data_IF_408760266440
#
_entry.id   IF_408760266440
#
_cell.length_a   1.000
_cell.length_b   1.000
_cell.length_c   1.000
_cell.angle_alpha   90.00
_cell.angle_beta   90.00
_cell.angle_gamma   90.00
#
_symmetry.space_group_name_H-M   'P 1'
#
loop_
_entity.id
_entity.type
_entity.pdbx_description
1 polymer ?
#
# COMPACT_ATOMS: atom_id res chain seq x y z
N UNK A 1 36.72 -43.63 -28.75
CA UNK A 1 35.77 -42.49 -28.92
C UNK A 1 36.61 -41.14 -29.65
N UNK A 2 36.45 -40.58 -30.25
CA UNK A 2 36.74 -38.91 -30.65
C UNK A 2 35.90 -37.97 -29.69
N UNK A 3 36.75 -36.89 -29.22
CA UNK A 3 35.96 -36.07 -28.85
C UNK A 3 36.52 -34.81 -29.37
N UNK A 4 35.07 -33.82 -29.71
CA UNK A 4 35.58 -32.78 -30.35
C UNK A 4 35.04 -31.96 -30.03
N UNK A 5 35.73 -30.74 -29.54
CA UNK A 5 35.41 -29.75 -29.03
C UNK A 5 35.18 -28.30 -29.68
N UNK A 6 34.06 -28.49 -30.70
CA UNK A 6 33.85 -26.80 -31.67
C UNK A 6 33.29 -26.37 -30.84
N UNK A 7 33.77 -24.79 -31.51
CA UNK A 7 33.28 -23.36 -30.57
C UNK A 7 31.83 -23.75 -30.71
N UNK A 8 30.96 -23.19 -29.63
CA UNK A 8 29.60 -22.72 -29.33
C UNK A 8 29.05 -22.01 -30.57
N UNK A 9 28.21 -22.01 -31.33
CA UNK A 9 27.12 -21.65 -32.17
C UNK A 9 27.44 -20.01 -31.42
N UNK A 10 26.45 -18.88 -32.20
CA UNK A 10 26.10 -17.49 -31.98
C UNK A 10 24.78 -18.02 -31.53
N UNK A 11 24.06 -16.93 -30.65
CA UNK A 11 22.91 -17.19 -30.38
C UNK A 11 21.82 -17.19 -31.39
N UNK A 12 20.58 -18.16 -31.43
CA UNK A 12 20.17 -18.36 -32.15
C UNK A 12 20.53 -19.66 -33.53
N UNK A 13 22.23 -19.92 -33.26
CA UNK A 13 22.99 -20.76 -34.49
C UNK A 13 22.70 -22.37 -33.82
N UNK A 14 22.66 -23.16 -34.97
CA UNK A 14 22.79 -24.80 -34.68
C UNK A 14 24.06 -25.28 -34.75
N UNK A 15 24.54 -25.38 -34.03
CA UNK A 15 25.86 -26.78 -33.86
C UNK A 15 25.09 -27.92 -34.68
N UNK A 16 25.67 -28.44 -35.77
CA UNK A 16 25.78 -29.29 -36.68
C UNK A 16 27.24 -30.32 -36.14
N UNK A 17 27.10 -31.26 -36.29
CA UNK A 17 28.16 -32.53 -35.77
C UNK A 17 27.45 -33.58 -36.57
N UNK A 18 28.79 -34.37 -37.90
CA UNK A 18 29.06 -35.24 -38.58
C UNK A 18 30.16 -35.77 -38.67
N UNK A 19 29.80 -37.19 -38.78
CA UNK A 19 31.42 -37.87 -38.37
C UNK A 19 31.12 -39.30 -39.87
N UNK A 20 32.16 -39.39 -40.70
CA UNK A 20 32.07 -41.05 -41.38
C UNK A 20 33.81 -41.57 -40.98
N UNK A 21 33.53 -42.98 -41.27
CA UNK A 21 34.58 -43.74 -41.34
C UNK A 21 35.09 -44.29 -42.52
N UNK A 22 36.19 -44.00 -42.95
CA UNK A 22 36.50 -44.48 -44.18
C UNK A 22 37.58 -45.41 -43.95
N UNK A 23 37.82 -46.59 -44.39
CA UNK A 23 38.59 -47.99 -44.15
C UNK A 23 39.59 -47.74 -44.98
N UNK A 24 41.03 -48.46 -44.86
CA UNK A 24 42.22 -48.10 -45.85
C UNK A 24 41.94 -48.90 -47.20
N UNK A 25 40.92 -49.46 -47.50
CA UNK A 25 40.80 -49.29 -49.20
C UNK A 25 40.05 -48.69 -49.84
N UNK A 26 39.28 -47.35 -49.13
CA UNK A 26 38.83 -46.35 -49.45
C UNK A 26 36.71 -46.30 -49.25
N UNK A 27 36.56 -47.40 -48.66
CA UNK A 27 35.76 -47.82 -48.64
C UNK A 27 34.97 -47.00 -47.00
N UNK A 28 33.76 -46.06 -47.54
CA UNK A 28 33.05 -45.20 -46.36
C UNK A 28 32.09 -45.50 -45.54
N UNK A 29 31.81 -45.22 -44.24
CA UNK A 29 30.57 -45.72 -43.47
C UNK A 29 29.89 -44.78 -44.02
N UNK A 30 28.19 -45.27 -43.43
CA UNK A 30 26.80 -43.81 -43.88
C UNK A 30 27.60 -42.74 -42.47
N UNK A 31 26.99 -41.67 -43.12
CA UNK A 31 27.05 -40.33 -42.08
C UNK A 31 26.11 -40.61 -40.58
N UNK A 32 26.86 -40.97 -39.69
CA UNK A 32 25.89 -40.24 -38.22
C UNK A 32 26.23 -38.64 -37.90
N UNK A 33 24.93 -38.41 -37.58
CA UNK A 33 24.73 -36.51 -37.08
C UNK A 33 24.06 -37.01 -35.93
N UNK A 34 24.60 -35.34 -35.39
CA UNK A 34 23.70 -34.66 -34.65
C UNK A 34 23.84 -33.06 -34.62
N UNK A 35 22.56 -32.75 -33.83
CA UNK A 35 22.71 -31.40 -34.18
C UNK A 35 21.92 -30.71 -33.02
N UNK A 36 21.97 -28.99 -32.26
CA UNK A 36 21.23 -28.54 -31.28
C UNK A 36 21.65 -27.13 -31.54
N UNK A 37 20.25 -25.92 -31.30
CA UNK A 37 20.45 -25.27 -31.50
C UNK A 37 20.57 -24.56 -30.01
N UNK A 38 21.82 -22.95 -30.20
CA UNK A 38 21.93 -22.54 -28.89
C UNK A 38 21.14 -21.39 -28.64
N UNK A 39 20.12 -21.58 -27.65
CA UNK A 39 18.91 -20.13 -27.03
C UNK A 39 19.51 -20.16 -25.43
N UNK A 40 20.29 -19.48 -25.29
CA UNK A 40 20.49 -18.61 -23.72
C UNK A 40 19.94 -17.09 -23.26
N UNK A 41 19.33 -16.59 -24.37
CA UNK A 41 18.81 -15.26 -24.47
C UNK A 41 17.43 -15.32 -23.49
N UNK A 42 17.56 -14.84 -22.07
CA UNK A 42 16.15 -15.12 -20.89
C UNK A 42 15.76 -13.75 -21.33
N UNK A 43 14.34 -14.32 -20.58
CA UNK A 43 12.77 -13.20 -20.77
C UNK A 43 13.72 -12.04 -19.95
N UNK A 44 13.19 -10.94 -20.13
CA UNK A 44 13.03 -9.76 -19.72
C UNK A 44 11.72 -9.65 -18.51
N UNK A 45 12.22 -8.99 -17.23
CA UNK A 45 11.12 -8.72 -16.08
C UNK A 45 11.47 -7.32 -15.85
N UNK A 46 9.89 -6.91 -15.31
CA UNK A 46 10.18 -5.88 -14.20
C UNK A 46 8.96 -6.15 -13.09
N UNK A 47 8.79 -5.49 -12.17
CA UNK A 47 7.84 -5.56 -10.60
C UNK A 47 8.33 -4.25 -10.18
N UNK A 48 7.20 -3.81 -9.56
CA UNK A 48 7.37 -2.83 -8.76
C UNK A 48 5.79 -2.82 -7.69
N UNK A 49 5.73 -2.20 -6.78
CA UNK A 49 5.25 -2.51 -5.38
C UNK A 49 4.78 -1.47 -5.17
N UNK A 50 2.99 -1.01 -5.81
CA UNK A 50 2.46 -0.30 -5.39
C UNK A 50 2.21 0.67 -3.47
N UNK A 51 2.06 1.75 -3.16
CA UNK A 51 2.24 2.37 -1.60
C UNK A 51 1.02 1.43 -0.94
N UNK A 52 1.56 0.84 0.21
CA UNK A 52 0.77 0.28 1.04
C UNK A 52 -0.38 0.81 1.58
N UNK A 53 -1.94 0.71 1.30
CA UNK A 53 -3.06 1.27 1.37
C UNK A 53 -3.14 2.99 0.67
N UNK A 54 -3.47 3.72 0.96
CA UNK A 54 -4.11 4.78 -0.36
C UNK A 54 -3.03 5.59 0.30
N UNK A 55 -2.49 6.02 1.58
CA UNK A 55 -1.50 6.97 2.06
C UNK A 55 -0.53 6.53 2.21
N UNK A 56 0.07 5.17 2.10
CA UNK A 56 1.54 4.58 2.39
C UNK A 56 1.54 4.49 3.80
N UNK A 57 0.59 5.09 4.75
CA UNK A 57 0.62 4.72 6.31
C UNK A 57 -0.48 3.55 6.75
N UNK A 58 0.14 2.98 7.34
CA UNK A 58 -0.94 1.70 8.03
C UNK A 58 -1.46 2.32 9.10
N UNK A 59 -2.65 2.53 9.20
CA UNK A 59 -3.48 2.75 10.48
C UNK A 59 -4.30 1.26 11.14
N UNK A 60 -4.96 1.80 12.00
CA UNK A 60 -5.56 0.84 12.98
C UNK A 60 -6.57 0.41 12.17
N UNK A 61 -7.73 1.19 11.47
CA UNK A 61 -8.65 0.57 10.78
C UNK A 61 -8.35 -0.73 9.97
N UNK A 62 -6.73 0.27 9.40
CA UNK A 62 -6.60 -0.59 8.04
C UNK A 62 -6.24 -2.10 8.28
N UNK A 63 -5.60 -2.20 9.33
CA UNK A 63 -4.73 -3.49 10.39
C UNK A 63 -5.27 -3.97 11.51
N UNK A 64 -6.95 -3.78 11.07
CA UNK A 64 -8.05 -4.59 12.51
C UNK A 64 -8.14 -5.30 12.00
N UNK A 65 -8.14 -6.30 10.23
CA UNK A 65 -8.52 -7.58 9.49
C UNK A 65 -7.16 -8.28 9.18
N UNK A 66 -7.47 -9.44 9.59
CA UNK A 66 -5.95 -10.21 9.19
C UNK A 66 -4.80 -10.11 8.26
N UNK A 67 -5.81 -9.45 6.99
CA UNK A 67 -4.30 -9.25 6.08
C UNK A 67 -5.07 -7.97 5.50
N UNK A 68 -3.37 -7.48 5.10
CA UNK A 68 -3.94 -6.40 4.11
C UNK A 68 -3.56 -6.20 2.04
N UNK A 69 -4.43 -6.01 1.58
CA UNK A 69 -3.78 -6.32 -0.01
C UNK A 69 -2.79 -5.42 -0.26
N UNK A 70 -1.74 -5.83 -1.06
CA UNK A 70 -0.45 -5.49 -1.44
C UNK A 70 -1.08 -5.55 -2.92
N UNK A 71 -0.35 -4.57 -3.93
CA UNK A 71 -0.72 -4.14 -4.98
C UNK A 71 0.71 -4.00 -5.75
N UNK A 72 1.16 -4.13 -7.04
CA UNK A 72 1.80 -3.71 -7.93
C UNK A 72 1.37 -4.33 -9.17
N UNK A 73 2.11 -3.73 -10.38
CA UNK A 73 2.82 -3.72 -11.43
C UNK A 73 3.44 -4.22 -12.19
N UNK A 74 4.15 -5.28 -12.90
CA UNK A 74 4.54 -6.17 -13.23
C UNK A 74 5.14 -5.54 -15.26
N UNK A 75 6.02 -5.92 -15.89
CA UNK A 75 6.67 -5.78 -17.27
C UNK A 75 7.57 -6.35 -17.56
N UNK A 76 7.87 -6.12 -18.75
CA UNK A 76 8.91 -7.09 -19.89
C UNK A 76 8.17 -8.51 -20.13
N UNK A 77 9.02 -9.92 -20.51
CA UNK A 77 7.90 -10.75 -21.13
C UNK A 77 7.19 -11.17 -19.98
N UNK A 78 6.93 -10.82 -18.73
CA UNK A 78 6.29 -11.42 -17.75
C UNK A 78 4.75 -11.73 -18.00
N UNK A 79 4.03 -12.75 -18.05
CA UNK A 79 2.88 -12.96 -18.33
C UNK A 79 1.89 -13.10 -17.16
N UNK A 80 0.56 -13.38 -17.44
CA UNK A 80 -0.50 -13.58 -16.22
C UNK A 80 0.03 -15.09 -16.15
N UNK A 81 -0.34 -15.66 -14.63
CA UNK A 81 -0.20 -16.75 -14.04
C UNK A 81 1.56 -16.77 -14.16
N UNK A 82 2.26 -15.82 -14.75
CA UNK A 82 3.51 -15.85 -13.71
C UNK A 82 4.15 -15.71 -12.25
N UNK A 83 4.35 -16.46 -11.07
CA UNK A 83 5.09 -16.03 -9.82
C UNK A 83 5.20 -15.18 -9.59
N UNK A 84 4.58 -14.37 -8.20
CA UNK A 84 5.36 -13.36 -7.51
C UNK A 84 5.22 -13.82 -6.33
N UNK A 85 6.10 -13.33 -5.42
CA UNK A 85 6.52 -13.63 -3.68
C UNK A 85 6.58 -12.22 -3.31
N UNK A 86 5.84 -11.81 -2.03
CA UNK A 86 5.96 -10.88 -1.30
C UNK A 86 6.74 -11.53 -0.18
N UNK A 87 7.66 -10.64 0.69
CA UNK A 87 8.62 -11.03 1.58
C UNK A 87 8.28 -10.10 2.61
N UNK A 88 7.92 -10.32 3.90
CA UNK A 88 7.55 -8.69 4.69
C UNK A 88 7.96 -9.28 6.22
N UNK A 89 8.46 -8.94 6.58
CA UNK A 89 9.13 -10.04 7.98
C UNK A 89 9.74 -10.98 8.01
N UNK A 90 10.41 -11.38 7.02
CA UNK A 90 11.00 -12.70 6.20
C UNK A 90 10.15 -13.58 6.07
N UNK A 91 8.59 -13.42 6.40
CA UNK A 91 7.59 -14.15 5.99
C UNK A 91 7.28 -13.78 4.07
N UNK A 92 7.29 -14.94 3.64
CA UNK A 92 6.84 -15.23 2.05
C UNK A 92 5.29 -15.72 2.08
N UNK A 93 4.85 -14.40 1.09
CA UNK A 93 3.40 -14.98 0.57
C UNK A 93 3.41 -15.01 -0.87
N UNK A 94 3.08 -15.93 -1.27
CA UNK A 94 2.70 -16.25 -2.97
C UNK A 94 1.20 -15.49 -4.01
N UNK A 95 1.68 -15.59 -4.96
CA UNK A 95 0.43 -15.00 -5.89
C UNK A 95 1.03 -15.14 -7.08
N UNK A 96 -0.02 -14.32 -8.04
CA UNK A 96 0.22 -14.38 -9.48
C UNK A 96 0.34 -13.65 -9.99
N UNK A 97 0.47 -13.18 -10.99
CA UNK A 97 0.33 -12.06 -11.97
C UNK A 97 -0.85 -12.44 -12.96
N UNK A 98 -1.92 -11.11 -12.83
CA UNK A 98 -3.05 -11.03 -13.35
C UNK A 98 -3.27 -9.59 -14.26
N UNK A 99 -3.95 -9.76 -15.41
CA UNK A 99 -4.26 -8.54 -16.18
C UNK A 99 -5.43 -7.72 -15.42
N UNK A 100 -4.46 -6.19 -14.93
CA UNK A 100 -5.57 -5.57 -14.54
C UNK A 100 -6.07 -4.34 -15.63
N UNK A 101 -6.36 -4.91 -17.13
CA UNK A 101 -7.23 -4.29 -18.27
C UNK A 101 -5.81 -3.50 -19.07
N UNK A 102 -6.80 -3.03 -20.02
CA UNK A 102 -5.66 -2.10 -20.67
C UNK A 102 -4.53 -2.38 -21.14
N UNK A 103 -4.20 -3.70 -20.82
CA UNK A 103 -2.84 -4.27 -21.66
C UNK A 103 -1.79 -3.88 -20.17
N UNK A 104 -2.40 -3.56 -19.31
CA UNK A 104 -1.36 -3.69 -18.06
C UNK A 104 -1.41 -4.83 -17.37
N UNK A 105 -0.31 -5.41 -16.78
CA UNK A 105 0.13 -6.38 -15.60
C UNK A 105 -0.05 -6.39 -14.31
N UNK A 106 0.27 -6.56 -13.65
CA UNK A 106 0.40 -7.06 -12.26
C UNK A 106 -0.21 -7.52 -11.10
N UNK A 107 -0.20 -7.75 -9.79
CA UNK A 107 -0.49 -8.49 -8.63
C UNK A 107 -1.44 -7.83 -7.66
N UNK A 108 -2.32 -8.73 -7.08
CA UNK A 108 -2.82 -8.62 -5.95
C UNK A 108 -2.73 -9.15 -4.86
N UNK A 109 -2.15 -9.35 -3.63
CA UNK A 109 -1.79 -10.41 -3.07
C UNK A 109 -2.06 -10.00 -1.32
N UNK A 110 -2.88 -11.02 -0.85
CA UNK A 110 -2.81 -10.44 0.65
C UNK A 110 -2.23 -10.53 1.87
N UNK A 111 -1.33 -9.73 2.47
CA UNK A 111 -0.37 -9.92 3.20
C UNK A 111 -0.49 -10.39 4.67
N UNK A 112 -0.12 -10.92 5.11
CA UNK A 112 -0.47 -10.57 7.08
C UNK A 112 -0.47 -9.44 7.52
N UNK A 113 -1.46 -8.71 8.37
CA UNK A 113 -1.24 -7.71 9.06
C UNK A 113 -0.75 -7.57 9.97
N UNK A 114 0.00 -8.92 10.80
CA UNK A 114 1.18 -8.91 11.85
C UNK A 114 2.12 -8.79 11.16
N UNK A 115 2.42 -9.48 10.48
CA UNK A 115 3.74 -8.66 9.38
C UNK A 115 4.12 -7.92 9.13
N UNK A 116 3.07 -7.19 8.61
CA UNK A 116 3.37 -5.39 8.19
C UNK A 116 3.21 -4.64 9.36
N UNK A 117 2.78 -4.97 10.08
CA UNK A 117 2.84 -4.35 11.85
C UNK A 117 4.76 -4.45 12.31
N UNK A 118 5.37 -5.63 11.71
CA UNK A 118 6.62 -5.84 12.55
C UNK A 118 7.47 -5.64 11.60
N UNK A 119 7.45 -5.03 10.64
CA UNK A 119 7.87 -4.82 8.82
C UNK A 119 7.62 -2.91 8.89
N UNK A 120 8.68 -2.21 7.52
CA UNK A 120 8.33 -1.33 7.31
C UNK A 120 8.68 -1.56 5.62
N UNK A 121 8.83 -2.14 5.36
CA UNK A 121 9.38 -2.90 4.55
C UNK A 121 8.71 -4.02 3.28
N UNK A 122 7.88 -3.87 2.23
CA UNK A 122 7.48 -4.86 1.09
C UNK A 122 8.08 -5.60 0.23
N UNK A 123 8.72 -6.09 0.42
CA UNK A 123 9.74 -7.13 -1.03
C UNK A 123 8.98 -7.46 -1.66
N UNK A 124 9.57 -7.51 -2.95
CA UNK A 124 8.33 -8.83 -4.15
C UNK A 124 9.47 -8.57 -4.91
N UNK A 125 9.06 -10.09 -5.63
CA UNK A 125 10.29 -10.70 -6.90
C UNK A 125 8.73 -11.29 -7.69
N UNK A 126 9.09 -11.51 -9.19
CA UNK A 126 8.35 -11.89 -10.03
C UNK A 126 9.38 -12.79 -11.16
N UNK A 127 8.96 -14.39 -11.59
CA UNK A 127 10.16 -15.10 -12.32
C UNK A 127 9.34 -15.34 -13.37
N UNK A 128 9.80 -15.21 -14.71
CA UNK A 128 9.10 -15.49 -15.67
C UNK A 128 10.11 -16.38 -16.49
N UNK A 129 9.49 -16.96 -17.28
CA UNK A 129 10.14 -18.50 -18.19
C UNK A 129 9.93 -18.28 -19.69
N UNK A 130 10.64 -18.44 -20.05
CA UNK A 130 10.45 -18.29 -21.63
C UNK A 130 10.11 -20.05 -22.45
N UNK A 131 9.54 -20.59 -23.62
CA UNK A 131 9.70 -21.47 -24.06
C UNK A 131 10.75 -22.56 -24.21
N UNK A 132 11.88 -22.33 -23.97
CA UNK A 132 13.14 -22.87 -24.15
C UNK A 132 13.57 -23.15 -22.60
N UNK A 133 12.83 -22.45 -21.78
CA UNK A 133 13.44 -23.02 -20.36
C UNK A 133 14.05 -21.79 -19.77
N UNK A 134 14.52 -20.90 -19.86
CA UNK A 134 15.26 -19.77 -20.18
C UNK A 134 14.45 -18.95 -19.12
N UNK A 135 15.05 -18.71 -17.75
CA UNK A 135 14.14 -17.56 -16.63
C UNK A 135 14.98 -16.67 -16.73
N UNK A 136 14.24 -15.35 -15.91
CA UNK A 136 14.85 -14.20 -15.13
C UNK A 136 13.78 -13.65 -14.29
N UNK A 137 14.06 -13.38 -12.64
CA UNK A 137 13.84 -12.54 -11.70
C UNK A 137 14.04 -11.40 -11.55
N UNK A 138 13.00 -10.50 -11.77
CA UNK A 138 13.02 -9.28 -11.09
C UNK A 138 12.64 -8.95 -10.04
N UNK A 139 12.90 -8.09 -8.88
CA UNK A 139 12.72 -7.26 -7.72
C UNK A 139 12.10 -6.18 -7.86
N UNK A 140 11.46 -5.74 -6.17
CA UNK A 140 11.03 -4.41 -6.15
C UNK A 140 10.92 -4.73 -4.86
N UNK A 141 10.51 -3.08 -4.07
CA UNK A 141 10.40 -3.29 -2.73
C UNK A 141 9.19 -1.84 -2.49
N UNK A 142 8.78 -1.67 -1.57
CA UNK A 142 7.88 0.02 -1.17
C UNK A 142 8.30 -0.19 0.42
N UNK A 143 8.57 1.02 0.76
CA UNK A 143 8.64 0.89 2.57
C UNK A 143 7.43 1.97 2.68
N UNK A 144 6.75 1.58 3.76
CA UNK A 144 5.57 2.31 4.73
C UNK A 144 5.60 2.97 6.21
N UNK A 145 5.21 3.54 6.16
CA UNK A 145 4.64 3.89 7.20
C UNK A 145 3.99 2.98 8.45
N UNK A 146 3.69 2.91 9.62
CA UNK A 146 2.72 2.58 10.97
C UNK A 146 2.49 3.69 11.97
N UNK A 147 1.45 3.71 12.01
CA UNK A 147 0.57 4.53 12.70
C UNK A 147 -0.49 4.34 13.62
N UNK A 148 -0.25 3.67 14.60
CA UNK A 148 -1.38 2.65 15.40
C UNK A 148 -2.08 3.96 16.43
N UNK A 149 -2.08 5.04 16.67
CA UNK A 149 -1.86 5.81 17.60
C UNK A 149 -3.30 7.00 17.79
N UNK A 150 -4.15 6.55 18.04
CA UNK A 150 -5.07 7.88 18.38
C UNK A 150 -4.91 8.73 18.88
N UNK A 151 -5.05 10.38 18.37
CA UNK A 151 -5.57 11.58 19.30
C UNK A 151 -6.38 11.28 20.63
N UNK A 152 -5.90 11.56 21.79
CA UNK A 152 -6.44 11.34 23.12
C UNK A 152 -8.07 12.02 22.53
N UNK A 153 -9.47 12.59 23.05
CA UNK A 153 -10.51 13.20 23.21
C UNK A 153 -9.87 14.61 23.58
N UNK A 154 -11.12 15.43 22.78
CA UNK A 154 -10.98 16.73 23.08
C UNK A 154 -11.62 17.23 23.92
N UNK A 155 -11.56 18.47 24.88
CA UNK A 155 -12.50 19.28 26.20
C UNK A 155 -13.97 19.41 25.28
N UNK A 156 -14.56 19.68 25.97
CA UNK A 156 -15.57 20.47 25.17
C UNK A 156 -17.20 20.88 26.38
N UNK A 157 -16.74 22.51 26.35
CA UNK A 157 -17.29 23.42 26.96
C UNK A 157 -17.93 24.55 26.52
N UNK A 158 -19.29 24.72 26.57
CA UNK A 158 -20.23 25.76 26.50
C UNK A 158 -20.48 26.43 27.17
N UNK A 159 -19.23 27.43 26.61
CA UNK A 159 -18.43 28.78 27.21
C UNK A 159 -19.49 29.70 27.62
N UNK A 160 -20.87 29.74 26.44
CA UNK A 160 -22.26 30.78 26.88
C UNK A 160 -23.22 30.05 28.06
N UNK A 161 -22.72 28.74 28.52
CA UNK A 161 -23.06 28.10 29.84
C UNK A 161 -21.98 28.79 31.07
N UNK A 162 -22.01 29.89 31.31
CA UNK A 162 -20.77 30.56 32.19
C UNK A 162 -21.08 30.13 33.39
N UNK A 163 -22.04 29.27 33.78
CA UNK A 163 -22.41 29.14 35.15
C UNK A 163 -22.48 27.92 35.70
N UNK A 164 -22.07 26.60 34.08
CA UNK A 164 -22.09 25.21 33.71
C UNK A 164 -23.31 24.68 34.80
N UNK A 165 -24.92 25.30 35.19
CA UNK A 165 -25.81 24.88 35.45
C UNK A 165 -26.67 23.62 34.41
N UNK A 166 -26.10 24.15 33.49
CA UNK A 166 -26.99 22.96 32.35
C UNK A 166 -28.19 23.42 31.31
N UNK A 167 -28.43 24.73 31.98
CA UNK A 167 -28.81 26.07 30.96
C UNK A 167 -28.71 27.18 30.40
N UNK A 168 -28.78 27.45 29.13
CA UNK A 168 -28.49 28.65 28.71
C UNK A 168 -29.85 29.81 28.65
N UNK A 169 -29.62 30.62 29.32
CA UNK A 169 -30.82 31.30 29.36
C UNK A 169 -30.81 33.08 29.17
N UNK A 170 -31.15 33.98 29.57
CA UNK A 170 -30.82 35.22 28.79
C UNK A 170 -29.73 36.39 29.06
N UNK A 171 -29.41 36.18 30.82
CA UNK A 171 -28.30 36.96 30.74
C UNK A 171 -26.66 36.01 30.83
N UNK A 172 -26.77 34.71 29.97
CA UNK A 172 -25.86 34.77 29.39
C UNK A 172 -25.87 34.45 28.08
N UNK A 173 -26.75 34.12 27.04
CA UNK A 173 -26.93 34.70 25.54
C UNK A 173 -26.59 36.15 25.27
N UNK A 174 -27.36 36.96 26.60
CA UNK A 174 -27.82 38.46 25.96
C UNK A 174 -28.83 38.30 24.50
N UNK A 175 -28.07 38.83 23.66
CA UNK A 175 -28.97 39.08 22.50
C UNK A 175 -28.40 38.37 21.55
N UNK A 176 -27.33 37.23 21.50
CA UNK A 176 -26.67 36.56 20.31
C UNK A 176 -27.32 35.37 19.68
N UNK A 177 -27.51 35.01 18.84
CA UNK A 177 -28.38 34.13 17.56
C UNK A 177 -27.20 32.89 17.73
N UNK A 178 -26.22 32.26 18.83
CA UNK A 178 -25.01 31.86 18.38
C UNK A 178 -24.67 31.64 19.78
N UNK A 179 -24.26 30.20 20.13
CA UNK A 179 -23.27 30.63 21.59
C UNK A 179 -21.99 29.81 21.24
N UNK A 180 -20.81 30.38 22.38
CA UNK A 180 -20.14 30.45 22.15
C UNK A 180 -19.43 28.76 22.46
N UNK A 181 -18.92 28.02 21.85
CA UNK A 181 -18.21 26.78 22.45
C UNK A 181 -16.97 26.36 22.03
N UNK A 182 -15.89 26.09 23.02
CA UNK A 182 -14.77 26.03 23.10
C UNK A 182 -14.72 24.36 23.21
N UNK A 183 -13.48 24.07 22.38
CA UNK A 183 -13.42 22.61 22.43
C UNK A 183 -11.85 22.45 22.53
N UNK A 184 -11.20 22.09 23.75
CA UNK A 184 -9.48 22.46 24.32
C UNK A 184 -9.09 20.92 23.42
N UNK A 185 -8.07 20.90 23.11
CA UNK A 185 -7.22 20.64 22.48
C UNK A 185 -6.49 19.40 23.29
N UNK A 186 -6.18 18.61 23.08
CA UNK A 186 -5.32 17.40 23.62
C UNK A 186 -3.94 17.64 23.21
N UNK A 187 -2.84 17.45 24.31
CA UNK A 187 -1.81 18.15 24.08
C UNK A 187 -0.69 16.84 22.49
N UNK A 188 -1.68 16.14 22.54
CA UNK A 188 -0.75 15.05 21.29
C UNK A 188 -1.39 15.16 20.23
N UNK A 189 -2.47 16.01 19.68
CA UNK A 189 -3.06 16.53 18.82
C UNK A 189 -1.96 17.51 18.22
N UNK A 190 -1.87 16.93 16.54
CA UNK A 190 -0.95 18.05 15.44
C UNK A 190 -1.83 18.60 14.67
N UNK A 191 -1.41 19.50 13.94
CA UNK A 191 -1.89 20.30 12.91
C UNK A 191 -1.65 19.31 11.51
N UNK A 192 -2.86 19.34 11.18
CA UNK A 192 -3.26 18.35 9.87
C UNK A 192 -4.55 17.39 10.38
N UNK A 193 -4.13 17.22 11.92
CA UNK A 193 -5.80 16.31 12.33
C UNK A 193 -6.84 17.08 11.73
N UNK A 194 -8.02 16.26 12.41
CA UNK A 194 -9.00 16.53 11.44
C UNK A 194 -10.14 16.71 12.83
N UNK A 195 -10.30 17.52 13.58
CA UNK A 195 -11.44 18.21 14.47
C UNK A 195 -13.15 17.40 13.90
N UNK A 196 -13.31 16.52 14.72
CA UNK A 196 -14.82 16.31 14.24
C UNK A 196 -15.61 16.72 15.12
N UNK A 197 -16.52 17.22 14.90
CA UNK A 197 -17.96 17.87 15.39
C UNK A 197 -19.00 17.66 15.25
N UNK A 198 -19.98 16.96 16.26
CA UNK A 198 -21.12 16.62 16.22
C UNK A 198 -22.42 17.63 16.80
N UNK A 199 -23.26 18.18 16.49
CA UNK A 199 -24.25 19.51 16.92
C UNK A 199 -25.51 19.21 17.01
N UNK A 200 -25.77 18.39 18.38
CA UNK A 200 -27.50 17.56 18.49
C UNK A 200 -27.37 16.59 17.76
N UNK A 201 -26.63 15.59 17.54
CA UNK A 201 -26.04 14.42 17.01
C UNK A 201 -26.18 15.03 15.53
N UNK A 202 -26.04 16.06 14.47
CA UNK A 202 -25.69 16.41 13.65
C UNK A 202 -24.51 16.69 13.21
N UNK A 203 -23.57 15.97 12.36
CA UNK A 203 -21.93 15.85 11.76
C UNK A 203 -22.40 17.37 11.42
N UNK A 204 -20.80 17.70 11.68
CA UNK A 204 -20.50 19.13 11.26
C UNK A 204 -19.54 18.69 10.09
N UNK A 205 -19.25 19.30 9.09
CA UNK A 205 -17.92 19.33 8.38
C UNK A 205 -16.81 19.23 9.17
N UNK A 206 -15.75 18.05 8.76
CA UNK A 206 -14.59 18.18 9.41
C UNK A 206 -13.61 19.21 9.53
N UNK A 207 -13.01 19.43 10.43
CA UNK A 207 -11.90 21.10 10.47
C UNK A 207 -10.42 20.80 10.89
N UNK A 208 -9.76 20.68 9.62
CA UNK A 208 -8.05 20.40 9.59
C UNK A 208 -7.50 21.53 10.62
N UNK A 209 -7.04 20.82 11.77
CA UNK A 209 -6.81 21.88 12.98
C UNK A 209 -5.41 22.29 12.36
N UNK A 210 -5.42 23.58 12.36
CA UNK A 210 -4.40 24.46 12.06
C UNK A 210 -3.25 25.03 12.83
N UNK A 211 -1.45 25.30 12.90
CA UNK A 211 -0.65 25.16 14.40
C UNK A 211 -0.61 26.54 15.03
N UNK A 212 -1.82 27.24 14.29
CA UNK A 212 -2.38 28.37 15.11
C UNK A 212 -3.50 27.67 16.36
N UNK A 213 -4.28 27.38 16.14
CA UNK A 213 -4.86 26.11 17.26
C UNK A 213 -4.48 25.45 17.86
N UNK A 214 -3.36 24.72 17.34
CA UNK A 214 -2.88 23.90 17.96
C UNK A 214 -1.71 24.43 19.40
N UNK A 215 -1.30 25.78 18.79
CA UNK A 215 -0.31 26.57 19.99
C UNK A 215 -1.94 27.12 20.61
N UNK A 216 -2.76 27.59 20.53
CA UNK A 216 -3.81 27.66 21.44
C UNK A 216 -4.09 26.87 22.74
N UNK A 217 -3.85 25.88 21.90
CA UNK A 217 -4.76 24.82 22.69
C UNK A 217 -6.14 24.39 22.27
N UNK A 218 -6.90 25.19 21.50
CA UNK A 218 -8.46 25.33 21.10
C UNK A 218 -9.01 25.48 20.45
N UNK A 219 -9.91 25.16 19.91
CA UNK A 219 -10.67 25.67 18.52
C UNK A 219 -12.00 26.35 19.19
N UNK A 220 -12.86 27.05 18.83
CA UNK A 220 -13.97 27.50 19.25
C UNK A 220 -14.78 28.12 18.24
N UNK A 221 -16.41 27.23 18.24
CA UNK A 221 -17.19 27.35 17.58
C UNK A 221 -18.24 28.35 17.79
N UNK A 222 -19.73 28.15 16.71
CA UNK A 222 -20.19 29.47 17.37
C UNK A 222 -21.86 29.02 16.88
N UNK A 223 -22.30 27.70 17.24
CA UNK A 223 -23.24 26.94 16.52
C UNK A 223 -25.00 28.36 16.64
N UNK A 224 -25.87 27.99 16.02
CA UNK A 224 -27.00 28.71 16.39
C UNK A 224 -27.28 28.50 17.56
N UNK A 225 -27.84 29.42 18.44
CA UNK A 225 -28.44 28.91 19.92
C UNK A 225 -30.00 28.47 19.52
N UNK A 226 -30.06 27.13 20.46
CA UNK A 226 -31.59 26.26 20.36
C UNK A 226 -32.40 27.25 20.40
N UNK A 227 -33.46 26.35 19.99
CA UNK A 227 -35.10 26.97 20.33
C UNK A 227 -35.38 27.10 21.70
N UNK A 228 -35.91 27.85 21.93
CA UNK A 228 -36.68 28.03 23.90
C UNK A 228 -37.29 26.31 23.91
N UNK A 229 -36.66 25.37 25.22
CA UNK A 229 -36.73 24.33 25.18
C UNK A 229 -35.46 23.61 24.57
N UNK A 230 -35.09 23.97 23.91
CA UNK A 230 -34.38 23.17 23.12
C UNK A 230 -32.91 23.12 23.85
N UNK A 231 -31.95 21.96 23.22
CA UNK A 231 -30.77 21.27 23.64
C UNK A 231 -29.72 21.54 22.59
N UNK A 232 -28.53 22.26 23.34
CA UNK A 232 -27.37 22.10 23.10
C UNK A 232 -26.91 21.23 23.24
N UNK A 233 -26.37 19.95 22.39
CA UNK A 233 -25.19 19.05 22.54
C UNK A 233 -24.52 18.97 21.72
N UNK A 234 -22.83 19.17 22.11
CA UNK A 234 -21.61 19.60 21.53
C UNK A 234 -20.98 17.90 21.76
N UNK A 235 -20.62 17.06 21.04
CA UNK A 235 -19.49 15.69 21.07
C UNK A 235 -18.34 16.52 19.70
N UNK A 236 -17.60 15.93 20.06
CA UNK A 236 -15.85 15.93 19.71
C UNK A 236 -15.26 15.23 19.76
N UNK A 237 -14.25 14.67 18.22
CA UNK A 237 -13.60 13.64 18.27
C UNK A 237 -12.63 14.14 17.47
N UNK A 238 -10.97 13.74 17.77
CA UNK A 238 -10.08 14.19 16.43
C UNK A 238 -9.24 12.74 15.97
N UNK A 239 -9.22 12.94 14.42
CA UNK A 239 -8.66 11.92 13.36
C UNK A 239 -7.68 12.48 13.15
N UNK A 240 -6.40 11.49 13.34
CA UNK A 240 -5.45 12.22 13.04
C UNK A 240 -5.03 11.97 11.41
N UNK A 241 -3.79 12.02 10.79
CA UNK A 241 -3.64 12.30 9.30
C UNK A 241 -3.16 10.76 8.94
N UNK A 242 -3.11 10.02 9.46
CA UNK A 242 -3.36 8.51 9.14
C UNK A 242 -4.79 7.89 9.36
N UNK A 243 -5.72 8.81 9.72
CA UNK A 243 -6.98 7.90 10.19
C UNK A 243 -7.97 7.83 10.87
N UNK A 244 -6.44 7.70 12.11
CA UNK A 244 -6.88 7.17 13.18
C UNK A 244 -7.63 7.73 14.63
N UNK A 245 -8.65 7.52 15.31
CA UNK A 245 -9.55 8.32 15.53
C UNK A 245 -10.13 7.47 17.23
#
# INVERSE_FOLDING_TARGET
QVVLTPAAPAEGGTLNVAATITDVAGNTSAQGSDSATLITSGPLASITVDPVTADNVLNIAETSGATVTITGTVGGDVKVGDTVTLTVNGHDTTGQVIDLGSGKLGYTIAVSSTDLKADSTVHASVTTTDSHGNSSTATGSDSYGLDLSAPSAPTVVIATDANNDGYLNKAEQGSATTDTVNIGLPTDAKAGDTLNVTINGTAQPGHVLTAAEISAGQVVITPTAPAEGGTLNVAATITDVAGNT
#
